data_IF_932413287943
#
_entry.id   IF_932413287943
#
_cell.length_a   1.000
_cell.length_b   1.000
_cell.length_c   1.000
_cell.angle_alpha   90.00
_cell.angle_beta   90.00
_cell.angle_gamma   90.00
#
_symmetry.space_group_name_H-M   'P 1'
#
loop_
_entity.id
_entity.type
_entity.pdbx_description
1 polymer ?
#
# COMPACT_ATOMS: atom_id res chain seq x y z
N UNK A 1 -29.55 -17.40 -13.30
CA UNK A 1 -28.00 -17.93 -14.04
C UNK A 1 -26.85 -16.91 -13.70
N UNK A 2 -26.79 -15.75 -13.71
CA UNK A 2 -25.47 -14.97 -13.88
C UNK A 2 -25.78 -14.45 -12.06
N UNK A 3 -26.42 -14.26 -11.13
CA UNK A 3 -26.54 -14.18 -9.81
C UNK A 3 -26.04 -15.48 -9.14
N UNK A 4 -26.07 -16.50 -9.45
CA UNK A 4 -25.77 -17.98 -8.46
C UNK A 4 -24.45 -17.87 -9.20
N UNK A 5 -24.02 -17.85 -10.28
CA UNK A 5 -22.63 -17.66 -10.54
C UNK A 5 -21.78 -16.64 -10.44
N UNK A 6 -21.97 -15.37 -9.70
CA UNK A 6 -21.57 -14.51 -8.67
C UNK A 6 -21.39 -14.91 -7.08
N UNK A 7 -22.24 -15.52 -6.89
CA UNK A 7 -22.71 -16.46 -5.51
C UNK A 7 -21.15 -17.49 -5.43
N UNK A 8 -21.31 -18.28 -6.75
CA UNK A 8 -20.35 -19.38 -6.60
C UNK A 8 -18.98 -18.95 -6.50
N UNK A 9 -18.38 -17.99 -7.52
CA UNK A 9 -17.44 -16.96 -7.17
C UNK A 9 -16.63 -16.31 -6.14
N UNK A 10 -17.63 -15.61 -5.65
CA UNK A 10 -17.27 -15.08 -4.59
C UNK A 10 -17.66 -16.20 -3.44
N UNK A 11 -17.73 -17.13 -3.31
CA UNK A 11 -17.75 -18.64 -2.25
C UNK A 11 -16.29 -19.06 -2.50
N UNK A 12 -15.77 -19.12 -3.48
CA UNK A 12 -14.57 -19.69 -4.17
C UNK A 12 -13.88 -18.77 -3.59
N UNK A 13 -13.91 -17.38 -4.00
CA UNK A 13 -12.57 -16.43 -3.30
C UNK A 13 -12.46 -16.32 -1.58
N UNK A 14 -13.88 -16.67 -0.92
CA UNK A 14 -14.05 -16.79 0.57
C UNK A 14 -13.19 -17.80 0.93
N UNK A 15 -13.20 -18.92 0.03
CA UNK A 15 -12.75 -20.12 0.41
C UNK A 15 -10.52 -20.39 0.29
N UNK A 16 -10.44 -19.75 -0.85
CA UNK A 16 -9.54 -19.66 -1.07
C UNK A 16 -8.80 -18.91 0.18
N UNK A 17 -9.53 -17.83 0.54
CA UNK A 17 -9.01 -16.53 1.33
C UNK A 17 -8.55 -17.24 3.02
N UNK A 18 -9.58 -18.65 3.34
CA UNK A 18 -9.37 -19.20 4.07
C UNK A 18 -8.41 -20.12 4.13
N UNK A 19 -8.35 -20.55 3.13
CA UNK A 19 -7.49 -21.99 3.18
C UNK A 19 -6.05 -21.56 2.71
N UNK A 20 -5.77 -20.17 2.18
CA UNK A 20 -3.77 -19.88 1.72
C UNK A 20 -3.38 -19.44 3.18
N UNK A 21 -3.50 -19.14 4.09
CA UNK A 21 -2.76 -18.96 5.59
C UNK A 21 -2.64 -20.56 6.29
N UNK A 22 -3.68 -21.62 5.96
CA UNK A 22 -3.42 -22.83 6.52
C UNK A 22 -2.12 -23.54 5.21
N UNK A 23 -2.26 -23.31 4.07
CA UNK A 23 -1.73 -23.79 3.07
C UNK A 23 0.20 -23.31 3.17
N UNK A 24 0.16 -22.11 3.39
CA UNK A 24 1.54 -21.46 4.09
C UNK A 24 1.92 -21.51 5.44
N UNK A 25 1.09 -22.04 6.45
CA UNK A 25 1.87 -22.66 7.49
C UNK A 25 1.86 -24.07 7.38
N UNK A 26 1.82 -24.61 6.40
CA UNK A 26 1.69 -25.98 6.61
C UNK A 26 3.43 -26.65 6.48
N UNK A 27 4.17 -27.51 7.13
CA UNK A 27 5.05 -27.79 7.19
C UNK A 27 5.63 -28.26 5.81
N UNK A 28 6.97 -28.60 5.50
CA UNK A 28 7.87 -29.36 4.32
C UNK A 28 6.65 -30.73 4.52
N UNK A 29 6.66 -31.08 3.38
CA UNK A 29 6.12 -32.75 3.48
C UNK A 29 6.89 -33.73 3.73
N UNK A 30 6.70 -34.69 4.41
CA UNK A 30 7.54 -35.75 4.94
C UNK A 30 8.59 -36.60 3.83
N UNK A 31 9.46 -36.10 3.59
CA UNK A 31 10.73 -36.96 2.56
C UNK A 31 10.98 -35.40 1.61
N UNK A 32 10.39 -34.57 2.04
CA UNK A 32 10.87 -33.21 1.18
C UNK A 32 11.57 -31.95 1.57
N UNK A 33 12.41 -31.20 0.93
CA UNK A 33 12.85 -29.93 1.59
C UNK A 33 11.61 -28.65 1.54
N UNK A 34 10.69 -28.96 0.86
CA UNK A 34 9.64 -27.71 0.11
C UNK A 34 8.15 -28.03 0.37
N UNK A 35 7.78 -26.37 0.93
CA UNK A 35 6.82 -26.13 1.78
C UNK A 35 5.31 -27.15 1.00
N UNK A 36 4.57 -27.19 1.64
CA UNK A 36 2.97 -27.69 0.63
C UNK A 36 2.75 -26.28 -0.26
N UNK A 37 3.05 -25.23 -0.03
CA UNK A 37 3.06 -23.78 -0.64
C UNK A 37 3.44 -23.69 -2.00
N UNK A 38 5.15 -24.02 -1.48
CA UNK A 38 6.08 -24.47 -2.81
C UNK A 38 5.18 -25.59 -3.64
N UNK A 39 4.94 -26.63 -3.56
CA UNK A 39 4.65 -27.40 -4.19
C UNK A 39 3.25 -27.54 -4.85
N UNK A 40 1.86 -27.03 -4.23
CA UNK A 40 1.11 -26.35 -4.76
C UNK A 40 0.72 -25.25 -5.64
N UNK A 41 1.58 -24.40 -5.60
CA UNK A 41 1.02 -23.14 -6.11
C UNK A 41 3.05 -22.45 -6.95
N UNK A 42 3.56 -23.30 -6.58
CA UNK A 42 4.89 -22.79 -6.98
C UNK A 42 5.68 -23.61 -8.10
N UNK A 43 5.74 -24.61 -7.77
CA UNK A 43 5.71 -26.31 -8.97
C UNK A 43 4.81 -26.13 -9.76
N UNK A 44 6.03 -26.57 -11.42
CA UNK A 44 5.18 -26.51 -12.70
C UNK A 44 4.78 -27.81 -12.30
N UNK A 45 3.44 -28.53 -12.98
CA UNK A 45 2.56 -29.64 -12.99
C UNK A 45 2.02 -29.94 -14.40
N UNK A 46 3.22 -30.93 -15.11
CA UNK A 46 2.78 -31.58 -16.15
C UNK A 46 3.17 -30.38 -17.46
N UNK A 47 2.47 -30.64 -18.59
CA UNK A 47 3.24 -30.25 -19.48
C UNK A 47 2.37 -28.36 -19.46
N UNK A 48 2.84 -27.63 -18.50
CA UNK A 48 1.76 -26.48 -18.32
C UNK A 48 2.95 -25.83 -18.30
N UNK A 49 3.08 -24.78 -18.99
CA UNK A 49 3.96 -23.15 -19.52
C UNK A 49 4.00 -22.77 -17.93
N UNK A 50 3.01 -22.49 -17.30
CA UNK A 50 2.35 -21.19 -16.32
C UNK A 50 2.12 -22.24 -14.97
N UNK A 51 2.73 -21.59 -13.53
CA UNK A 51 2.19 -22.13 -12.46
C UNK A 51 1.32 -21.93 -11.94
N UNK A 52 0.20 -22.55 -11.07
CA UNK A 52 -0.71 -22.58 -10.58
C UNK A 52 -0.85 -21.37 -9.92
N UNK A 53 -0.16 -20.63 -8.76
CA UNK A 53 -0.13 -19.51 -8.01
C UNK A 53 0.41 -18.45 -8.95
N UNK A 54 1.12 -18.44 -10.04
CA UNK A 54 0.78 -17.33 -11.15
C UNK A 54 -0.63 -17.09 -11.90
N UNK A 55 -1.14 -18.11 -12.31
CA UNK A 55 -2.12 -18.46 -12.78
C UNK A 55 -3.60 -17.80 -11.72
N UNK A 56 -3.45 -18.50 -10.66
CA UNK A 56 -3.94 -17.93 -9.45
C UNK A 56 -4.01 -16.41 -9.21
N UNK A 57 -2.92 -15.80 -9.11
CA UNK A 57 -2.93 -14.10 -9.05
C UNK A 57 -2.81 -13.46 -10.14
N UNK A 58 -2.73 -13.56 -11.33
CA UNK A 58 -3.63 -13.52 -12.96
C UNK A 58 -5.02 -13.31 -12.92
N UNK A 59 -5.62 -14.46 -12.48
CA UNK A 59 -7.07 -14.30 -12.21
C UNK A 59 -7.41 -13.54 -11.00
N UNK A 60 -6.91 -13.50 -10.13
CA UNK A 60 -7.42 -12.40 -9.34
C UNK A 60 -7.29 -11.35 -9.68
N UNK A 61 -6.05 -10.50 -10.12
CA UNK A 61 -6.50 -9.26 -10.77
C UNK A 61 -7.30 -9.07 -12.05
N UNK A 62 -7.11 -10.39 -12.73
CA UNK A 62 -8.71 -10.20 -13.85
C UNK A 62 -9.84 -9.70 -12.99
N UNK A 63 -10.30 -10.20 -11.68
CA UNK A 63 -11.31 -10.22 -11.78
C UNK A 63 -11.59 -8.88 -10.54
N UNK A 64 -10.09 -8.38 -10.64
CA UNK A 64 -10.25 -7.02 -10.15
C UNK A 64 -11.19 -5.90 -10.97
N UNK A 65 -10.79 -6.59 -12.14
CA UNK A 65 -11.05 -5.76 -13.77
C UNK A 65 -12.83 -6.11 -14.50
N UNK A 66 -13.21 -7.02 -14.05
CA UNK A 66 -13.86 -8.03 -14.26
C UNK A 66 -15.59 -7.03 -14.38
N UNK A 67 -15.83 -7.03 -15.98
CA UNK A 67 -16.71 -6.42 -15.97
C UNK A 67 -18.49 -6.78 -15.85
N UNK A 68 -19.20 -6.36 -15.20
CA UNK A 68 -20.63 -6.27 -14.51
C UNK A 68 -20.51 -7.16 -12.91
N UNK A 69 -19.03 -7.27 -12.69
CA UNK A 69 -18.65 -8.15 -11.29
C UNK A 69 -17.88 -7.28 -10.18
N UNK A 70 -16.81 -6.49 -10.97
CA UNK A 70 -16.28 -5.56 -10.14
C UNK A 70 -16.01 -3.90 -10.77
N UNK A 71 -16.54 -3.74 -12.04
CA UNK A 71 -16.41 -2.81 -13.12
C UNK A 71 -18.05 -2.66 -14.05
N UNK A 72 -18.60 -1.24 -14.51
CA UNK A 72 -19.46 -1.78 -15.11
C UNK A 72 -19.03 -2.33 -16.03
N UNK A 73 -20.43 -2.91 -17.24
CA UNK A 73 -20.34 -3.31 -18.48
C UNK A 73 -20.36 -2.14 -19.55
N UNK A 74 -19.64 -2.15 -20.18
CA UNK A 74 -19.28 -1.01 -21.34
C UNK A 74 -20.18 -1.64 -22.41
N UNK A 75 -21.49 -0.34 -22.52
CA UNK A 75 -22.80 -0.12 -23.32
C UNK A 75 -22.69 -1.07 -24.69
N UNK A 76 -21.37 -0.36 -25.25
CA UNK A 76 -21.50 -0.43 -26.77
C UNK A 76 -20.58 -1.62 -27.36
N UNK A 77 -20.70 -2.71 -26.71
CA UNK A 77 -20.72 -4.54 -27.71
C UNK A 77 -21.05 -4.95 -27.59
N UNK A 78 -22.54 -5.19 -28.41
CA UNK A 78 -23.55 -6.41 -28.33
C UNK A 78 -22.52 -7.44 -28.65
N UNK A 79 -21.69 -7.22 -29.01
CA UNK A 79 -20.59 -8.90 -29.42
C UNK A 79 -19.72 -9.20 -28.01
N UNK A 80 -19.41 -7.90 -27.03
CA UNK A 80 -18.31 -8.83 -26.16
C UNK A 80 -18.46 -10.22 -25.23
N UNK A 81 -17.55 -10.74 -25.37
CA UNK A 81 -17.34 -11.82 -24.47
C UNK A 81 -17.91 -11.87 -23.43
N UNK A 82 -18.71 -13.15 -22.42
CA UNK A 82 -19.43 -12.73 -21.43
C UNK A 82 -18.05 -12.30 -19.79
N UNK A 83 -16.73 -12.90 -20.16
CA UNK A 83 -15.80 -12.39 -19.77
C UNK A 83 -15.13 -11.55 -19.98
N UNK A 84 -15.26 -10.15 -20.37
CA UNK A 84 -14.78 -9.09 -20.63
C UNK A 84 -13.99 -8.36 -19.29
N UNK A 85 -12.55 -8.35 -19.27
CA UNK A 85 -11.91 -8.14 -18.32
C UNK A 85 -11.38 -6.51 -18.54
N UNK A 86 -12.08 -5.11 -18.16
CA UNK A 86 -12.11 -4.27 -18.35
C UNK A 86 -11.02 -3.12 -17.28
N UNK A 87 -9.54 -3.23 -17.73
CA UNK A 87 -8.52 -2.80 -16.74
C UNK A 87 -8.93 -0.82 -17.16
N UNK A 88 -9.68 -0.58 -16.25
CA UNK A 88 -9.70 0.48 -15.61
C UNK A 88 -9.32 1.16 -14.38
N UNK A 89 -9.53 2.11 -14.44
CA UNK A 89 -9.20 3.26 -12.85
C UNK A 89 -10.54 3.35 -12.18
N UNK A 90 -10.40 2.56 -10.86
CA UNK A 90 -11.86 2.68 -10.45
C UNK A 90 -11.87 3.92 -9.19
N UNK A 91 -11.35 4.75 -8.95
CA UNK A 91 -10.96 6.08 -8.65
C UNK A 91 -10.58 7.23 -9.37
N UNK A 92 -11.10 8.07 -9.43
CA UNK A 92 -10.26 9.62 -10.06
C UNK A 92 -9.21 10.12 -9.10
N UNK A 93 -7.99 10.50 -9.63
CA UNK A 93 -7.04 11.10 -9.44
C UNK A 93 -5.74 10.72 -10.06
N UNK A 94 -4.79 9.95 -9.78
CA UNK A 94 -3.76 9.94 -10.91
C UNK A 94 -3.60 9.18 -12.01
N UNK A 95 -3.82 9.65 -13.26
CA UNK A 95 -3.63 8.79 -14.08
C UNK A 95 -5.39 8.43 -14.92
N UNK A 96 -5.88 9.06 -14.15
CA UNK A 96 -7.87 9.19 -14.32
C UNK A 96 -8.09 10.36 -13.76
N UNK A 97 -8.61 12.07 -14.01
CA UNK A 97 -10.00 12.08 -13.80
C UNK A 97 -11.40 11.84 -13.53
N UNK A 98 -11.83 11.60 -14.45
CA UNK A 98 -13.01 10.97 -14.68
C UNK A 98 -13.23 9.72 -13.47
N UNK A 99 -14.57 9.81 -13.18
CA UNK A 99 -14.93 8.55 -12.01
C UNK A 99 -15.50 7.60 -12.86
N UNK A 100 -15.80 6.28 -12.87
CA UNK A 100 -15.94 4.95 -13.38
C UNK A 100 -17.44 5.23 -12.21
N UNK A 101 -18.70 4.72 -12.92
CA UNK A 101 -19.85 4.42 -12.29
C UNK A 101 -19.46 3.21 -11.54
N UNK A 102 -20.04 3.62 -10.10
CA UNK A 102 -20.04 2.29 -8.85
C UNK A 102 -21.10 2.07 -8.65
N UNK A 103 -21.53 1.04 -7.60
CA UNK A 103 -22.64 0.77 -6.83
C UNK A 103 -21.68 0.15 -5.67
N UNK A 104 -22.62 -0.40 -4.58
CA UNK A 104 -22.63 -1.02 -3.18
C UNK A 104 -21.51 -2.58 -3.83
N UNK A 105 -22.35 -3.13 -3.99
CA UNK A 105 -21.81 -4.46 -4.49
C UNK A 105 -20.63 -4.22 -5.37
N UNK A 106 -20.30 -3.67 -6.30
CA UNK A 106 -18.75 -3.74 -7.05
C UNK A 106 -17.96 -3.24 -5.80
N UNK A 107 -18.33 -2.18 -5.33
CA UNK A 107 -16.93 -2.33 -4.06
C UNK A 107 -17.21 -3.30 -2.94
N UNK A 108 -17.82 -3.92 -2.53
CA UNK A 108 -17.93 -5.18 -2.04
C UNK A 108 -17.24 -6.49 -2.39
N UNK A 109 -17.37 -6.75 -4.20
CA UNK A 109 -17.21 -7.89 -4.51
C UNK A 109 -15.38 -7.39 -5.05
N UNK A 110 -14.64 -5.62 -5.28
CA UNK A 110 -13.70 -5.47 -5.04
C UNK A 110 -12.73 -5.76 -3.66
N UNK A 111 -13.49 -5.40 -2.06
CA UNK A 111 -13.14 -6.09 -1.43
C UNK A 111 -12.65 -7.39 -1.12
N UNK A 112 -13.72 -8.20 -1.22
CA UNK A 112 -13.50 -9.82 -1.18
C UNK A 112 -11.85 -10.00 -2.18
N UNK A 113 -11.99 -9.39 -3.75
CA UNK A 113 -10.57 -10.05 -4.40
C UNK A 113 -9.96 -9.64 -3.55
N UNK A 114 -9.40 -8.08 -2.86
CA UNK A 114 -8.35 -7.37 -2.36
C UNK A 114 -7.91 -8.05 -1.47
N UNK A 115 -9.12 -8.99 -0.80
CA UNK A 115 -8.74 -9.56 0.46
C UNK A 115 -8.05 -10.96 0.25
N UNK A 116 -8.38 -11.85 -0.93
CA UNK A 116 -7.58 -12.71 -2.08
C UNK A 116 -6.44 -12.29 -1.91
N UNK A 117 -6.41 -11.35 -2.69
CA UNK A 117 -4.98 -10.81 -3.69
C UNK A 117 -4.22 -10.77 -1.99
N UNK A 118 -4.25 -9.91 -1.16
CA UNK A 118 -3.40 -9.74 0.24
C UNK A 118 -2.89 -10.48 0.95
N UNK A 119 -4.04 -11.67 0.82
CA UNK A 119 -3.69 -13.30 1.23
C UNK A 119 -2.62 -14.14 0.61
N UNK A 120 -2.78 -13.96 -0.86
CA UNK A 120 -2.28 -14.51 -1.87
C UNK A 120 -0.47 -14.03 -1.47
N UNK A 121 -0.66 -12.28 -2.02
CA UNK A 121 0.87 -11.81 -1.38
C UNK A 121 1.48 -12.08 0.64
N UNK A 122 0.84 -13.09 1.23
CA UNK A 122 1.13 -12.86 2.36
C UNK A 122 1.80 -13.79 2.85
N UNK A 123 2.85 -14.43 1.83
CA UNK A 123 3.99 -15.24 2.30
C UNK A 123 4.95 -14.96 3.58
N UNK A 124 5.45 -14.19 3.11
CA UNK A 124 6.03 -13.48 3.80
C UNK A 124 5.88 -13.54 5.25
N UNK A 125 4.52 -13.35 5.86
CA UNK A 125 4.02 -13.62 7.51
C UNK A 125 3.99 -14.81 8.06
N UNK A 126 4.52 -15.88 7.03
CA UNK A 126 4.58 -17.33 7.35
C UNK A 126 6.61 -17.77 7.47
N UNK A 127 7.36 -16.81 7.01
CA UNK A 127 8.28 -17.26 7.33
C UNK A 127 9.22 -16.66 8.34
N UNK A 128 10.37 -17.47 9.17
CA UNK A 128 10.99 -17.63 10.30
C UNK A 128 11.44 -16.11 10.13
N UNK A 129 12.07 -15.58 11.10
CA UNK A 129 12.54 -14.04 11.01
C UNK A 129 13.61 -13.76 10.78
N UNK A 130 14.82 -15.28 10.57
CA UNK A 130 16.44 -15.26 10.12
C UNK A 130 15.64 -14.76 8.24
N UNK A 131 14.56 -15.97 8.13
CA UNK A 131 14.27 -15.66 6.42
C UNK A 131 13.39 -14.64 5.98
N UNK A 132 13.14 -13.72 6.55
CA UNK A 132 12.28 -12.73 6.26
C UNK A 132 12.85 -11.63 4.91
N UNK A 133 14.12 -11.61 4.90
CA UNK A 133 15.14 -10.63 4.11
C UNK A 133 15.43 -11.28 2.93
N UNK A 134 15.64 -12.72 3.28
CA UNK A 134 16.62 -13.56 1.96
C UNK A 134 15.57 -14.22 1.11
N UNK A 135 14.40 -14.99 1.74
CA UNK A 135 13.00 -15.49 1.49
C UNK A 135 12.47 -14.64 0.47
N UNK A 136 12.26 -14.97 -1.18
CA UNK A 136 11.44 -14.46 -2.07
C UNK A 136 9.97 -14.47 -1.91
N UNK A 137 9.19 -13.84 -2.71
CA UNK A 137 7.66 -14.04 -2.07
C UNK A 137 7.27 -14.18 -3.60
N UNK A 138 7.42 -15.33 -4.39
CA UNK A 138 7.01 -15.90 -5.61
C UNK A 138 5.42 -15.40 -6.10
N UNK A 139 4.32 -14.65 -5.66
CA UNK A 139 3.32 -14.15 -5.90
C UNK A 139 3.57 -12.62 -5.62
N UNK A 140 4.48 -11.88 -5.19
CA UNK A 140 4.93 -10.15 -5.38
C UNK A 140 6.00 -10.66 -6.55
N UNK A 141 6.98 -11.48 -6.46
CA UNK A 141 7.30 -11.06 -7.71
C UNK A 141 6.63 -11.56 -9.14
N UNK A 142 5.87 -11.90 -9.43
CA UNK A 142 4.61 -12.29 -10.39
C UNK A 142 3.86 -11.06 -10.47
N UNK A 143 3.28 -10.08 -9.92
CA UNK A 143 2.77 -8.87 -9.82
C UNK A 143 3.87 -7.90 -9.91
N UNK A 144 5.29 -7.84 -9.29
CA UNK A 144 6.06 -6.26 -9.25
C UNK A 144 6.55 -6.80 -11.22
N UNK A 145 7.45 -7.89 -11.43
CA UNK A 145 8.32 -8.21 -12.30
C UNK A 145 7.51 -8.44 -13.81
N UNK A 146 6.78 -9.31 -13.73
CA UNK A 146 6.27 -10.43 -15.19
C UNK A 146 4.89 -9.92 -15.70
N UNK A 147 3.96 -8.32 -14.94
CA UNK A 147 2.44 -8.11 -15.36
C UNK A 147 2.94 -7.00 -16.59
N UNK A 148 1.92 -7.51 -17.35
CA UNK A 148 1.36 -6.40 -18.88
C UNK A 148 1.80 -4.78 -17.94
N UNK A 149 2.52 -3.72 -18.94
CA UNK A 149 2.10 -2.36 -18.44
C UNK A 149 0.74 -2.13 -18.40
N UNK A 150 -0.46 -2.25 -19.19
CA UNK A 150 -1.27 -2.03 -18.80
C UNK A 150 -2.33 -2.46 -17.57
N UNK A 151 -1.39 -3.81 -16.88
CA UNK A 151 -2.21 -3.80 -15.71
C UNK A 151 -1.60 -3.58 -14.55
N UNK A 152 -0.09 -3.31 -14.70
CA UNK A 152 0.52 -2.44 -13.58
C UNK A 152 0.39 -1.01 -13.81
N UNK A 153 -0.13 -0.57 -14.61
CA UNK A 153 -0.34 1.04 -14.43
C UNK A 153 -1.66 1.67 -13.56
N UNK A 154 -3.02 0.84 -13.87
CA UNK A 154 -4.20 0.13 -14.13
C UNK A 154 -4.26 0.10 -12.47
N UNK A 155 -3.40 -0.99 -12.25
CA UNK A 155 -3.85 -1.60 -10.71
C UNK A 155 -2.76 -0.56 -9.60
N UNK A 156 -2.10 -0.08 -10.11
CA UNK A 156 -1.15 1.10 -9.26
C UNK A 156 -2.09 2.24 -8.75
N UNK A 157 -2.50 2.87 -10.24
CA UNK A 157 -3.31 3.70 -9.97
C UNK A 157 -5.30 3.85 -8.99
N UNK A 158 -5.15 2.53 -9.06
CA UNK A 158 -6.65 2.19 -8.62
C UNK A 158 -6.30 2.12 -7.02
N UNK A 159 -4.94 1.42 -6.58
CA UNK A 159 -4.68 1.42 -5.27
C UNK A 159 -4.55 2.94 -5.22
N UNK A 160 -3.54 3.61 -5.51
CA UNK A 160 -3.00 5.10 -4.59
C UNK A 160 -4.61 5.54 -4.82
N UNK A 161 -5.56 5.83 -5.89
CA UNK A 161 -6.07 6.70 -6.01
C UNK A 161 -7.39 6.19 -5.14
N UNK A 162 -7.77 4.89 -4.55
CA UNK A 162 -8.51 4.59 -3.72
C UNK A 162 -7.83 4.86 -2.25
N UNK A 163 -7.19 4.38 -2.11
CA UNK A 163 -6.51 4.58 -0.38
C UNK A 163 -6.44 6.23 -0.37
N UNK A 164 -5.97 7.21 -1.18
CA UNK A 164 -5.63 8.44 -1.06
C UNK A 164 -6.68 9.00 -0.70
N UNK A 165 -8.21 8.17 -1.82
CA UNK A 165 -9.63 9.72 -1.70
C UNK A 165 -10.31 9.17 -0.17
N UNK A 166 -9.50 8.04 0.31
CA UNK A 166 -10.36 7.74 2.18
C UNK A 166 -10.80 9.20 2.76
N UNK A 167 -12.41 9.34 3.05
CA UNK A 167 -13.04 10.07 3.64
C UNK A 167 -13.05 9.69 4.48
N UNK A 168 -12.48 9.69 5.63
CA UNK A 168 -12.94 9.83 7.39
C UNK A 168 -14.17 10.80 6.80
N UNK A 169 -14.91 10.21 7.93
CA UNK A 169 -16.38 10.89 7.44
C UNK A 169 -16.24 12.12 7.84
N UNK A 170 -16.75 13.17 7.45
CA UNK A 170 -16.51 14.66 8.06
C UNK A 170 -17.30 14.46 9.24
N UNK A 171 -17.05 15.74 10.26
CA UNK A 171 -17.04 15.94 11.19
C UNK A 171 -19.33 16.67 11.10
N UNK A 172 -19.67 15.54 11.06
CA UNK A 172 -20.72 15.44 10.85
C UNK A 172 -21.47 14.55 11.57
N UNK A 173 -22.32 14.93 12.33
CA UNK A 173 -23.36 14.51 13.78
C UNK A 173 -22.66 12.89 14.10
N UNK A 174 -22.47 13.12 15.85
CA UNK A 174 -22.63 11.98 16.45
C UNK A 174 -23.05 10.96 16.44
N UNK A 175 -24.47 11.08 15.81
CA UNK A 175 -25.27 9.92 15.60
C UNK A 175 -25.12 9.16 14.55
N UNK A 176 -24.70 9.06 13.64
CA UNK A 176 -24.65 8.55 12.58
C UNK A 176 -23.49 7.31 13.11
N UNK A 177 -23.88 6.48 13.51
CA UNK A 177 -23.24 5.24 13.83
C UNK A 177 -23.12 4.16 12.51
N UNK A 178 -22.25 4.49 11.79
CA UNK A 178 -21.52 3.96 10.58
C UNK A 178 -20.93 2.71 11.23
N UNK A 179 -21.40 1.56 10.52
CA UNK A 179 -21.02 0.02 11.40
C UNK A 179 -19.25 0.72 10.97
N UNK A 180 -18.81 -0.27 12.16
CA UNK A 180 -17.60 -0.52 12.39
C UNK A 180 -16.35 -0.75 11.18
N UNK A 181 -17.15 -1.30 10.47
CA UNK A 181 -16.03 -1.73 9.16
C UNK A 181 -17.30 -1.18 7.67
N UNK A 182 -17.00 0.21 7.65
CA UNK A 182 -17.59 0.66 6.07
C UNK A 182 -16.90 0.07 4.87
N UNK A 183 -17.38 -0.60 4.18
CA UNK A 183 -16.43 -1.48 2.98
C UNK A 183 -15.38 -0.65 1.78
N UNK A 184 -15.88 0.40 2.16
CA UNK A 184 -14.95 1.75 1.53
C UNK A 184 -13.56 1.75 2.22
N UNK A 185 -13.98 2.03 3.73
CA UNK A 185 -13.11 2.31 4.69
C UNK A 185 -11.86 1.13 4.87
N UNK A 186 -12.16 -0.17 4.63
CA UNK A 186 -11.47 -1.32 4.35
C UNK A 186 -11.04 -1.63 3.08
N UNK A 187 -11.54 -1.04 2.09
CA UNK A 187 -10.95 -1.61 0.68
C UNK A 187 -9.63 -0.15 0.65
N UNK A 188 -10.08 0.87 1.17
CA UNK A 188 -9.07 1.63 1.29
C UNK A 188 -7.42 1.35 1.95
N UNK A 189 -7.60 0.72 2.83
CA UNK A 189 -7.04 0.13 3.91
C UNK A 189 -6.19 -0.95 2.59
N UNK A 190 -6.87 -1.78 2.47
CA UNK A 190 -6.33 -3.35 1.57
C UNK A 190 -5.14 -2.48 0.60
N UNK A 191 -6.15 -1.60 -0.40
CA UNK A 191 -5.35 -1.13 -1.57
C UNK A 191 -4.05 -0.90 -0.85
N UNK A 192 -3.86 0.36 -0.02
CA UNK A 192 -2.95 1.15 0.55
C UNK A 192 -1.95 -0.11 1.27
N UNK A 193 -2.01 -1.78 2.05
CA UNK A 193 -1.26 -2.38 2.33
C UNK A 193 -0.79 -3.04 1.38
N UNK A 194 -1.70 -3.30 0.46
CA UNK A 194 -1.40 -4.40 -1.46
C UNK A 194 -0.49 -3.10 -1.97
N UNK A 195 -0.61 -2.01 -2.29
CA UNK A 195 0.70 -0.94 -2.59
C UNK A 195 1.63 -1.19 -1.90
N UNK A 196 1.63 -0.92 -0.71
CA UNK A 196 3.41 -1.04 0.49
C UNK A 196 3.51 -1.89 0.20
N UNK A 197 2.83 -3.64 0.26
CA UNK A 197 4.06 -4.98 -0.26
C UNK A 197 4.38 -4.67 -1.49
N UNK A 198 3.65 -3.94 -2.57
CA UNK A 198 4.19 -4.38 -4.09
C UNK A 198 5.43 -3.04 -4.35
N UNK A 199 5.65 -2.09 -3.40
CA UNK A 199 6.72 -1.44 -3.38
C UNK A 199 7.53 -1.53 -2.63
N UNK A 200 7.82 -2.29 -1.65
CA UNK A 200 8.91 -3.10 -0.57
C UNK A 200 9.67 -3.69 -1.46
N UNK A 201 9.51 -4.56 -2.22
CA UNK A 201 10.23 -5.65 -3.34
C UNK A 201 11.18 -4.63 -3.94
N UNK A 202 12.27 -4.97 -3.63
CA UNK A 202 13.70 -4.38 -4.06
C UNK A 202 13.88 -4.83 -5.44
N UNK A 203 14.57 -3.46 -5.98
CA UNK A 203 14.95 -4.74 -7.91
C UNK A 203 15.84 -5.67 -7.87
N UNK A 204 16.01 -6.25 -8.60
CA UNK A 204 16.92 -7.61 -8.53
C UNK A 204 18.58 -7.25 -8.52
N UNK A 205 19.48 -7.60 -7.95
CA UNK A 205 21.07 -7.19 -7.89
C UNK A 205 21.05 -7.94 -9.34
N UNK A 206 21.87 -6.74 -10.10
CA UNK A 206 22.62 -7.84 -11.35
C UNK A 206 23.43 -8.25 -11.57
N UNK A 207 23.82 -9.44 -11.96
CA UNK A 207 24.91 -10.35 -12.21
C UNK A 207 26.17 -9.09 -11.89
N UNK A 208 26.50 -9.27 -10.85
CA UNK A 208 27.86 -8.18 -11.05
C UNK A 208 27.93 -7.01 -9.71
N UNK A 209 26.82 -6.76 -9.45
CA UNK A 209 26.73 -6.22 -8.32
C UNK A 209 27.46 -6.89 -6.93
N UNK A 210 28.07 -7.89 -7.07
CA UNK A 210 28.11 -8.59 -5.64
C UNK A 210 29.85 -8.36 -5.64
N UNK A 211 30.40 -7.64 -6.28
CA UNK A 211 32.26 -7.18 -6.15
C UNK A 211 32.27 -5.92 -5.74
N UNK A 212 32.08 -6.05 -4.49
CA UNK A 212 33.02 -5.28 -3.59
C UNK A 212 33.01 -5.15 -1.94
N UNK A 213 32.83 -6.71 -1.32
CA UNK A 213 32.95 -6.62 0.02
C UNK A 213 33.84 -8.08 0.60
N UNK A 214 35.00 -7.93 0.89
CA UNK A 214 35.76 -9.14 1.40
C UNK A 214 35.02 -11.02 1.11
N UNK A 215 35.76 -11.07 0.05
CA UNK A 215 36.32 -12.63 0.23
C UNK A 215 35.78 -13.71 0.64
N UNK A 216 34.09 -13.71 1.24
CA UNK A 216 33.57 -14.83 1.05
C UNK A 216 32.41 -14.99 0.21
N UNK A 217 32.92 -16.01 -1.09
CA UNK A 217 31.74 -16.66 -1.78
C UNK A 217 31.06 -17.69 -1.16
N UNK A 218 30.13 -17.47 -0.68
CA UNK A 218 28.61 -18.13 -0.32
C UNK A 218 28.12 -18.75 -1.80
N UNK A 219 28.33 -19.90 -2.47
CA UNK A 219 27.70 -20.18 -3.21
C UNK A 219 26.58 -20.27 -3.18
N UNK A 220 25.69 -19.60 -4.38
CA UNK A 220 24.95 -18.88 -4.50
C UNK A 220 23.99 -20.50 -5.23
N UNK A 221 23.04 -21.28 -3.98
CA UNK A 221 22.25 -22.13 -4.96
C UNK A 221 21.23 -21.54 -6.16
N UNK A 222 21.19 -22.71 -7.20
CA UNK A 222 20.27 -22.13 -7.84
C UNK A 222 19.01 -22.18 -7.71
N UNK A 223 18.54 -20.76 -7.08
CA UNK A 223 17.11 -20.63 -6.74
C UNK A 223 16.34 -20.83 -7.86
N UNK A 224 15.01 -21.58 -8.28
CA UNK A 224 14.44 -21.68 -9.50
C UNK A 224 13.52 -20.81 -9.99
N UNK A 225 13.77 -19.38 -9.84
CA UNK A 225 12.93 -18.56 -10.23
C UNK A 225 13.10 -17.74 -11.49
N UNK A 226 12.04 -17.75 -12.28
CA UNK A 226 11.86 -17.60 -13.34
C UNK A 226 12.12 -15.92 -13.66
N UNK A 227 12.32 -14.93 -12.50
CA UNK A 227 12.85 -13.50 -12.81
C UNK A 227 14.06 -13.55 -12.80
N UNK A 228 14.37 -12.67 -14.57
CA UNK A 228 15.90 -12.28 -15.33
C UNK A 228 16.49 -11.35 -14.06
N UNK A 229 17.93 -11.62 -14.13
CA UNK A 229 18.68 -10.87 -13.11
C UNK A 229 19.04 -9.63 -14.11
N UNK A 230 18.71 -8.48 -12.79
CA UNK A 230 18.21 -7.34 -13.01
C UNK A 230 16.68 -6.56 -13.49
N UNK A 231 15.47 -7.60 -13.08
CA UNK A 231 14.33 -7.36 -13.50
C UNK A 231 14.06 -5.61 -12.33
N UNK A 232 13.59 -4.92 -13.28
CA UNK A 232 12.99 -3.54 -12.11
C UNK A 232 11.65 -3.90 -11.60
N UNK A 233 11.75 -3.62 -10.53
CA UNK A 233 9.98 -3.16 -10.18
C UNK A 233 9.35 -2.62 -10.64
N UNK A 234 8.33 -2.83 -11.74
CA UNK A 234 7.60 -1.79 -12.73
C UNK A 234 6.93 -1.09 -11.62
N UNK A 235 6.10 -1.33 -10.10
CA UNK A 235 5.29 -0.52 -9.61
C UNK A 235 6.65 1.27 -9.01
N UNK A 236 7.70 0.37 -8.35
CA UNK A 236 8.90 1.80 -7.93
C UNK A 236 8.52 2.33 -9.40
N UNK A 237 9.21 1.83 -10.39
CA UNK A 237 9.71 2.57 -11.73
C UNK A 237 8.59 3.04 -12.34
N UNK A 238 6.73 3.38 -11.76
CA UNK A 238 5.78 3.92 -12.20
C UNK A 238 5.86 5.01 -11.52
N UNK A 239 6.06 4.34 -9.95
CA UNK A 239 5.95 5.52 -8.76
C UNK A 239 7.02 6.63 -8.86
N UNK A 240 8.29 6.23 -9.33
CA UNK A 240 9.85 6.98 -9.63
C UNK A 240 9.98 8.01 -10.89
N UNK A 241 8.70 7.82 -11.88
CA UNK A 241 8.21 8.72 -13.24
C UNK A 241 7.19 9.50 -12.74
N UNK A 242 6.33 9.51 -11.82
CA UNK A 242 5.35 10.50 -11.55
C UNK A 242 5.97 11.86 -11.42
N UNK A 243 5.98 12.96 -12.01
CA UNK A 243 6.00 14.14 -12.27
C UNK A 243 5.44 15.60 -12.44
N UNK A 244 3.41 14.94 -12.93
CA UNK A 244 2.91 15.98 -13.04
C UNK A 244 2.98 17.01 -11.63
N UNK A 245 2.62 17.92 -11.55
CA UNK A 245 2.35 19.26 -10.05
C UNK A 245 1.23 18.13 -9.67
N UNK A 246 -0.09 18.48 -10.41
CA UNK A 246 -1.64 17.66 -10.28
C UNK A 246 -1.54 16.29 -9.29
N UNK A 247 -0.69 15.45 -9.94
CA UNK A 247 -0.11 14.39 -9.11
C UNK A 247 0.05 14.66 -7.97
N UNK A 248 1.48 15.64 -7.90
CA UNK A 248 2.02 15.40 -6.34
C UNK A 248 1.20 16.01 -5.73
N UNK A 249 0.87 17.29 -5.86
CA UNK A 249 -0.46 18.09 -4.74
C UNK A 249 -1.72 16.95 -3.90
N UNK A 250 -2.60 16.13 -5.35
CA UNK A 250 -3.61 15.00 -5.02
C UNK A 250 -2.63 13.93 -3.92
N UNK A 251 -1.18 13.55 -3.93
CA UNK A 251 -0.87 12.91 -2.71
C UNK A 251 -0.55 13.66 -1.75
N UNK A 252 0.21 14.70 -1.72
CA UNK A 252 0.26 15.73 -0.35
C UNK A 252 -0.89 15.89 -0.06
N UNK A 253 -1.82 16.65 -0.81
CA UNK A 253 -3.15 17.21 0.02
C UNK A 253 -3.93 16.07 0.48
N UNK A 254 -3.68 14.79 -0.17
CA UNK A 254 -4.61 13.90 0.91
C UNK A 254 -3.93 13.02 1.64
N UNK A 255 -2.62 12.70 1.58
CA UNK A 255 -1.71 12.23 2.99
C UNK A 255 -1.74 13.49 3.99
N UNK A 256 -1.45 14.66 3.93
CA UNK A 256 -1.74 15.50 4.95
C UNK A 256 -3.35 15.76 5.66
N UNK A 257 -4.26 15.63 4.75
CA UNK A 257 -5.70 15.30 5.25
C UNK A 257 -5.85 13.45 6.64
N UNK A 258 -5.65 12.62 6.00
CA UNK A 258 -5.50 11.43 6.72
C UNK A 258 -4.54 11.79 7.67
N UNK A 259 -3.53 12.52 7.76
CA UNK A 259 -3.08 12.39 8.82
C UNK A 259 -2.85 13.15 10.21
N UNK A 260 -3.75 14.58 9.55
CA UNK A 260 -4.79 15.04 10.42
C UNK A 260 -5.54 15.36 10.85
N UNK A 261 -6.70 13.60 10.63
CA UNK A 261 -7.38 13.31 11.50
C UNK A 261 -7.42 12.76 12.60
N UNK A 262 -6.48 12.17 12.68
CA UNK A 262 -5.65 11.39 13.84
C UNK A 262 -4.96 12.32 14.86
N UNK A 263 -4.33 13.40 14.63
CA UNK A 263 -3.68 14.37 15.18
C UNK A 263 -5.04 15.61 16.33
N UNK A 264 -6.10 15.73 15.18
CA UNK A 264 -7.22 16.30 15.66
C UNK A 264 -7.71 15.63 16.65
N UNK A 265 -8.20 14.50 15.99
CA UNK A 265 -8.52 13.18 17.22
C UNK A 265 -7.82 13.48 18.74
N UNK A 266 -6.89 13.16 18.94
CA UNK A 266 -5.98 13.27 19.99
C UNK A 266 -6.22 14.82 20.45
N UNK A 267 -6.20 15.85 19.96
CA UNK A 267 -6.15 17.07 20.26
C UNK A 267 -7.94 17.67 21.21
N UNK A 268 -8.82 17.24 20.78
CA UNK A 268 -10.01 16.86 21.08
C UNK A 268 -10.10 16.28 22.58
N UNK A 269 -10.74 16.63 23.75
CA UNK A 269 -11.60 16.25 24.66
C UNK A 269 -12.29 14.77 24.27
N UNK A 270 -13.11 14.86 23.04
CA UNK A 270 -14.07 13.96 23.06
C UNK A 270 -13.23 12.60 22.36
N UNK A 271 -12.57 12.09 22.83
CA UNK A 271 -12.17 10.86 22.13
C UNK A 271 -13.23 9.92 21.60
N UNK A 272 -13.56 10.29 20.60
CA UNK A 272 -14.47 9.43 20.11
C UNK A 272 -13.81 8.42 19.28
N UNK A 273 -13.65 7.05 20.21
CA UNK A 273 -12.78 6.07 19.57
C UNK A 273 -12.20 6.42 17.56
N UNK A 274 -11.30 6.78 17.75
CA UNK A 274 -10.50 6.43 16.51
C UNK A 274 -10.42 4.90 16.07
N UNK A 275 -11.18 5.16 15.59
CA UNK A 275 -11.43 3.24 14.76
C UNK A 275 -10.12 2.57 14.27
N UNK A 276 -9.71 1.69 14.51
CA UNK A 276 -8.62 0.86 14.54
C UNK A 276 -8.01 0.87 12.65
N UNK A 277 -9.37 0.57 11.78
CA UNK A 277 -9.14 1.45 10.26
C UNK A 277 -8.12 2.69 10.38
N UNK A 278 -8.77 4.12 10.88
CA UNK A 278 -8.09 5.12 10.66
C UNK A 278 -6.64 5.30 10.99
N UNK A 279 -5.88 4.50 12.30
CA UNK A 279 -5.24 4.61 12.79
C UNK A 279 -4.24 3.50 11.96
N UNK A 280 -4.67 2.65 11.22
CA UNK A 280 -4.04 1.78 10.03
C UNK A 280 -3.84 2.44 8.85
N UNK A 281 -4.63 3.31 8.58
CA UNK A 281 -4.49 3.90 7.56
C UNK A 281 -3.37 4.90 7.61
N UNK A 282 -3.37 6.02 8.86
CA UNK A 282 -2.44 6.70 9.12
C UNK A 282 -1.04 6.08 9.50
N UNK A 283 -0.72 5.14 10.08
CA UNK A 283 0.55 4.27 10.00
C UNK A 283 1.03 3.89 8.74
N UNK A 284 0.25 3.27 7.48
CA UNK A 284 0.74 3.44 6.24
C UNK A 284 0.74 4.28 5.29
N UNK A 285 -0.27 5.75 5.56
CA UNK A 285 0.11 6.69 4.82
C UNK A 285 1.45 7.33 5.32
N UNK A 286 2.17 7.30 6.20
CA UNK A 286 3.72 7.49 6.69
C UNK A 286 4.42 6.53 6.23
N UNK A 287 3.68 5.27 6.06
CA UNK A 287 5.01 4.21 5.33
C UNK A 287 4.93 4.82 3.51
N UNK A 288 3.90 5.02 3.05
CA UNK A 288 3.69 5.64 1.56
C UNK A 288 4.50 6.86 1.51
N UNK A 289 4.59 7.82 2.36
CA UNK A 289 4.94 9.49 2.26
C UNK A 289 6.29 8.55 1.74
N UNK A 290 6.96 8.16 3.39
CA UNK A 290 8.38 7.46 3.20
C UNK A 290 8.82 6.70 1.87
N UNK A 291 7.99 5.92 1.55
CA UNK A 291 8.36 5.33 0.02
C UNK A 291 8.62 6.48 -1.18
N UNK A 292 7.42 7.09 -1.01
CA UNK A 292 7.65 8.63 -2.30
C UNK A 292 9.18 9.38 -1.91
N UNK A 293 9.28 9.58 -0.90
CA UNK A 293 10.79 10.42 -0.67
C UNK A 293 11.81 9.54 -0.91
N UNK A 294 11.78 8.46 -0.63
CA UNK A 294 12.71 7.46 -1.38
C UNK A 294 12.85 7.19 -2.78
N UNK A 295 11.54 7.09 -3.31
CA UNK A 295 11.36 7.24 -5.00
C UNK A 295 11.22 7.97 -5.35
N UNK A 296 10.86 9.22 -5.35
CA UNK A 296 11.00 10.18 -6.17
C UNK A 296 11.28 11.60 -5.62
N UNK A 297 12.96 12.13 -6.03
CA UNK A 297 13.42 13.13 -5.06
C UNK A 297 12.75 14.53 -5.72
N UNK A 298 12.12 14.39 -6.92
CA UNK A 298 11.33 15.49 -7.48
C UNK A 298 9.94 16.05 -6.87
N UNK A 299 9.45 14.58 -6.22
CA UNK A 299 8.20 14.36 -5.19
C UNK A 299 8.94 15.10 -3.88
N UNK A 300 10.33 14.67 -3.48
CA UNK A 300 10.39 15.20 -2.25
C UNK A 300 10.59 16.89 -1.92
N UNK A 301 11.77 17.25 -3.29
CA UNK A 301 11.22 19.08 -3.58
C UNK A 301 10.21 19.14 -3.56
N UNK A 302 8.99 19.02 -4.51
CA UNK A 302 7.52 19.03 -4.78
C UNK A 302 7.01 20.15 -3.19
N UNK A 303 7.48 18.53 -2.26
CA UNK A 303 6.65 18.60 -1.05
C UNK A 303 7.26 19.55 0.29
N UNK A 304 8.70 19.88 -0.03
CA UNK A 304 8.58 20.91 0.83
C UNK A 304 8.75 22.46 0.66
N UNK A 305 8.42 22.17 -0.74
CA UNK A 305 7.81 23.67 -1.05
C UNK A 305 6.05 24.04 -1.16
N UNK A 306 5.69 23.02 -0.52
CA UNK A 306 4.33 22.42 -0.54
C UNK A 306 3.81 23.89 0.70
N UNK A 307 2.51 24.04 0.40
CA UNK A 307 1.93 25.08 1.50
C UNK A 307 1.60 24.07 2.62
N UNK A 308 1.56 22.42 2.54
CA UNK A 308 1.05 21.51 3.74
C UNK A 308 2.29 21.11 4.18
N UNK A 309 3.53 21.46 3.98
CA UNK A 309 4.71 20.76 4.02
C UNK A 309 4.72 21.03 5.76
N UNK A 310 4.52 22.19 5.95
CA UNK A 310 4.72 22.17 7.80
C UNK A 310 3.50 21.80 8.41
N UNK A 311 2.44 21.41 7.80
CA UNK A 311 1.79 20.88 8.40
C UNK A 311 1.71 19.07 8.76
N UNK A 312 2.58 18.76 7.64
CA UNK A 312 2.80 17.40 7.52
C UNK A 312 3.81 17.18 8.23
N UNK A 313 4.82 17.97 8.67
CA UNK A 313 6.21 17.95 9.15
C UNK A 313 5.31 18.17 10.85
N UNK A 314 4.57 18.58 11.23
CA UNK A 314 4.01 18.63 12.56
C UNK A 314 3.49 17.07 12.69
N UNK A 315 2.89 16.65 12.05
CA UNK A 315 1.82 15.50 11.74
C UNK A 315 3.02 14.19 12.35
N UNK A 316 3.95 14.31 11.31
CA UNK A 316 4.98 13.64 11.86
C UNK A 316 5.56 13.55 13.14
N UNK A 317 6.04 14.66 13.39
CA UNK A 317 6.67 15.28 15.06
C UNK A 317 5.54 14.96 15.69
N UNK A 318 4.49 15.07 15.77
CA UNK A 318 3.43 14.57 16.28
C UNK A 318 2.79 12.93 16.68
N UNK A 319 3.07 12.15 15.48
CA UNK A 319 2.93 10.80 16.17
C UNK A 319 4.56 10.15 16.54
N UNK A 320 5.50 11.12 16.46
CA UNK A 320 7.01 10.48 17.20
C UNK A 320 6.64 11.04 18.16
N UNK A 321 6.13 11.96 18.68
CA UNK A 321 6.40 12.14 20.14
C UNK A 321 4.95 11.38 20.84
N UNK A 322 3.78 11.07 20.02
CA UNK A 322 2.60 10.92 20.91
C UNK A 322 3.40 8.96 21.24
N UNK A 323 4.01 8.55 20.70
CA UNK A 323 4.20 6.71 20.68
C UNK A 323 5.62 6.86 21.30
N UNK A 324 6.41 8.11 21.35
CA UNK A 324 7.77 7.41 22.17
C UNK A 324 8.04 6.64 23.75
N UNK A 325 7.14 6.63 24.28
CA UNK A 325 6.85 6.06 25.55
C UNK A 325 6.33 4.31 25.56
N UNK A 326 5.97 4.38 24.30
CA UNK A 326 5.69 2.40 23.72
C UNK A 326 6.56 1.52 22.99
N UNK A 327 7.07 0.76 23.41
CA UNK A 327 7.98 -0.14 22.82
C UNK A 327 7.26 -0.74 22.08
N UNK A 328 6.29 -0.98 22.07
CA UNK A 328 5.18 -1.84 21.17
C UNK A 328 5.42 -1.30 19.46
N UNK A 329 5.22 0.37 19.77
CA UNK A 329 5.65 0.96 18.38
C UNK A 329 6.75 1.68 18.50
N UNK A 330 7.82 1.47 18.52
CA UNK A 330 8.91 1.87 18.08
C UNK A 330 9.27 1.98 16.98
N UNK A 331 8.90 0.89 16.00
CA UNK A 331 8.72 0.87 14.83
C UNK A 331 7.99 2.31 14.08
N UNK A 332 6.79 2.47 14.74
CA UNK A 332 6.43 4.12 14.19
C UNK A 332 7.43 5.15 14.55
N UNK A 333 7.72 4.87 15.98
CA UNK A 333 8.89 6.20 15.87
C UNK A 333 10.18 6.50 15.59
N UNK A 334 10.82 5.18 15.14
CA UNK A 334 11.76 5.44 14.06
C UNK A 334 11.02 5.78 12.38
N UNK A 335 10.31 5.58 12.07
CA UNK A 335 9.52 5.90 10.82
C UNK A 335 9.74 7.24 10.74
N UNK A 336 8.61 7.78 11.66
CA UNK A 336 8.74 9.37 12.08
C UNK A 336 10.28 10.03 12.08
N UNK A 337 11.13 10.07 12.64
CA UNK A 337 11.96 10.21 12.67
C UNK A 337 12.99 10.12 11.61
N UNK A 338 13.01 8.90 10.72
CA UNK A 338 13.53 8.56 9.38
C UNK A 338 12.94 10.11 8.80
N UNK A 339 11.89 9.86 8.60
CA UNK A 339 10.64 11.18 7.45
C UNK A 339 11.81 12.50 8.21
N UNK A 340 11.77 12.88 9.13
CA UNK A 340 12.46 13.80 9.42
C UNK A 340 13.35 14.43 9.38
N UNK A 341 14.62 13.19 8.76
CA UNK A 341 15.85 13.27 8.46
C UNK A 341 15.82 13.45 6.83
N UNK A 342 14.97 12.77 6.60
CA UNK A 342 14.76 12.81 4.88
C UNK A 342 14.21 14.51 4.45
N UNK A 343 13.28 14.87 5.36
CA UNK A 343 12.93 16.49 5.55
C UNK A 343 14.25 17.51 5.41
N UNK A 344 15.39 17.01 6.31
CA UNK A 344 16.46 18.16 6.80
C UNK A 344 17.67 17.92 5.66
N UNK A 345 17.31 16.64 4.85
CA UNK A 345 18.21 16.90 3.42
C UNK A 345 17.89 17.64 2.58
N UNK A 346 16.58 18.00 2.46
CA UNK A 346 16.49 19.27 1.62
C UNK A 346 16.81 20.48 1.53
N UNK A 347 17.37 21.27 0.82
CA UNK A 347 17.53 22.81 1.24
C UNK A 347 17.28 24.00 1.97
N UNK A 348 16.22 23.77 1.12
CA UNK A 348 14.87 24.61 1.59
C UNK A 348 14.19 24.45 2.71
N UNK A 349 14.33 23.12 3.22
CA UNK A 349 13.90 22.55 4.82
C UNK A 349 14.15 24.01 5.53
N UNK A 350 15.23 24.53 6.19
CA UNK A 350 15.95 25.18 6.88
C UNK A 350 14.87 26.69 7.02
N UNK A 351 14.70 27.25 5.55
CA UNK A 351 14.35 28.55 4.91
C UNK A 351 12.69 28.06 5.73
N UNK A 352 12.31 27.00 5.77
CA UNK A 352 10.58 26.69 6.25
C UNK A 352 10.49 26.95 7.30
N UNK A 353 11.71 26.55 8.61
CA UNK A 353 11.20 26.65 9.70
C UNK A 353 10.80 27.58 10.79
N UNK A 354 11.90 28.79 9.66
CA UNK A 354 11.28 30.39 10.26
C UNK A 354 10.51 30.41 10.22
N UNK A 355 9.30 30.24 10.10
CA UNK A 355 7.77 30.82 9.76
C UNK A 355 7.15 30.41 11.48
N UNK A 356 6.18 30.86 11.55
CA UNK A 356 5.61 30.57 12.78
C UNK A 356 5.19 29.52 12.89
N UNK A 357 5.12 28.66 14.25
CA UNK A 357 4.35 27.32 14.74
C UNK A 357 3.05 28.17 15.31
N UNK A 358 1.87 27.83 14.59
CA UNK A 358 0.72 27.64 15.32
C UNK A 358 0.53 26.69 16.51
N UNK A 359 0.80 26.10 17.30
CA UNK A 359 0.28 25.42 18.78
C UNK A 359 -0.85 25.12 19.05
N UNK A 360 -1.89 25.69 18.24
CA UNK A 360 -3.17 25.18 18.69
C UNK A 360 -3.40 23.95 18.26
N UNK A 361 -2.76 23.89 17.15
CA UNK A 361 -2.89 21.99 16.77
C UNK A 361 -2.43 21.04 17.22
N UNK A 362 -1.32 21.22 18.51
CA UNK A 362 -0.86 20.21 19.18
C UNK A 362 -1.82 19.99 20.26
N UNK A 363 -2.31 18.84 21.36
CA UNK A 363 -2.40 18.58 22.16
C UNK A 363 -1.99 19.50 23.30
N UNK A 364 -2.21 19.75 24.33
CA UNK A 364 -1.62 21.08 25.52
C UNK A 364 -0.62 20.53 26.12
N UNK A 365 -0.73 18.95 26.54
CA UNK A 365 0.57 18.09 26.75
C UNK A 365 1.46 18.40 25.81
N UNK A 366 1.77 18.48 24.94
CA UNK A 366 2.63 18.72 23.57
C UNK A 366 3.33 20.02 23.49
N UNK A 367 2.75 21.03 24.01
CA UNK A 367 2.87 22.84 23.47
C UNK A 367 4.15 23.30 24.38
N UNK A 368 4.65 23.56 23.93
CA UNK A 368 5.74 24.51 24.56
C UNK A 368 5.73 25.66 25.15
N UNK A 369 6.07 26.06 26.28
CA UNK A 369 5.97 27.40 27.13
C UNK A 369 6.07 28.80 26.36
N UNK A 370 6.54 28.95 24.84
CA UNK A 370 6.92 30.08 24.81
C UNK A 370 5.53 30.71 23.70
N UNK A 371 5.51 32.14 23.86
CA UNK A 371 4.13 32.60 23.01
C UNK A 371 4.26 32.87 22.11
N UNK A 372 5.33 32.96 21.47
CA UNK A 372 5.92 33.26 19.87
C UNK A 372 6.60 31.83 19.86
N UNK A 373 6.46 30.80 18.79
CA UNK A 373 7.06 30.11 18.64
C UNK A 373 7.52 29.93 16.81
N UNK A 374 8.40 29.25 16.74
CA UNK A 374 8.45 28.81 15.28
C UNK A 374 8.56 27.49 14.72
N UNK A 375 8.44 26.91 13.86
CA UNK A 375 8.92 25.99 13.79
C UNK A 375 9.97 25.14 13.36
N UNK A 376 10.85 25.57 13.83
CA UNK A 376 12.72 25.46 14.27
C UNK A 376 12.62 25.25 15.61
N UNK A 377 11.97 26.03 16.38
CA UNK A 377 11.90 25.85 18.07
C UNK A 377 10.54 24.31 18.64
N UNK A 378 9.92 24.47 17.29
CA UNK A 378 9.14 22.77 17.44
C UNK A 378 9.98 21.55 17.31
N UNK A 379 10.81 21.88 16.80
CA UNK A 379 11.56 20.41 16.05
C UNK A 379 12.73 20.66 17.26
N UNK A 380 13.50 21.12 18.21
CA UNK A 380 14.08 21.20 19.16
C UNK A 380 14.01 20.49 20.21
#
# INVERSE_FOLDING_TARGET
>A
MVQAATKQLLNCIRLLTRLLPFIYEAPAVSGTNTTLAEQLLWTRSGDQVKRFGDRLIYTTVDLLFLAGFTVPKTENTEEASPTLVNYCIWESGIGQTQLISTNKDYVFHRLEVMRLLLCLLSSSMYTKADGILTTRNPAVDTLAYHSDKKVVLTLLCSLINTAMKYKASGWGIPYKMKPAHDPHDLLAVYCLQTLLILLNTRDQPRLGDTASDNGRVTPTLPTASPVEPGAKNQFRGYLCRLHRNGDFAFLVSNIHRILGVLMRARTSYFQLATGKVQHTLCQESLMLLWALLQLNPKFTTFLVESEEFLSIMTAVGFFALDRKSDPLMVGQVRMAVFLLHMFSEEPKFGERLNNLFDQTVLPTAMRLPLSQTTFADYLV
#
